data_IF_176592902085
#
_entry.id   IF_176592902085
#
_cell.length_a   1.000
_cell.length_b   1.000
_cell.length_c   1.000
_cell.angle_alpha   90.00
_cell.angle_beta   90.00
_cell.angle_gamma   90.00
#
_symmetry.space_group_name_H-M   'P 1'
#
loop_
_entity.id
_entity.type
_entity.pdbx_description
1 polymer ?
#
# COMPACT_ATOMS: atom_id res chain seq x y z
N UNK A 1 -1.91 -43.78 24.83
CA UNK A 1 -2.95 -44.91 25.46
C UNK A 1 -4.27 -44.76 25.55
N UNK A 2 -4.77 -44.37 24.55
CA UNK A 2 -6.31 -44.60 24.82
C UNK A 2 -7.20 -45.40 25.34
N UNK A 3 -8.24 -45.19 26.53
CA UNK A 3 -9.33 -46.01 26.36
C UNK A 3 -10.26 -45.83 27.73
N UNK A 4 -10.73 -44.84 27.29
CA UNK A 4 -12.84 -45.64 27.36
C UNK A 4 -12.59 -46.32 28.71
N UNK A 5 -13.84 -45.47 29.42
CA UNK A 5 -14.79 -46.37 30.21
C UNK A 5 -15.62 -45.51 30.76
N UNK A 6 -16.40 -45.32 30.52
CA UNK A 6 -18.18 -45.30 30.54
C UNK A 6 -18.80 -44.54 32.18
N UNK A 7 -19.31 -43.74 32.44
CA UNK A 7 -20.70 -43.41 31.80
C UNK A 7 -21.51 -44.34 32.74
N UNK A 8 -21.50 -43.77 33.97
CA UNK A 8 -23.20 -43.88 35.24
C UNK A 8 -23.22 -42.53 35.50
N UNK A 9 -24.09 -42.14 35.96
CA UNK A 9 -25.73 -41.84 36.34
C UNK A 9 -26.41 -40.74 36.07
N UNK A 10 -27.06 -40.68 35.68
CA UNK A 10 -28.27 -39.61 35.79
C UNK A 10 -29.01 -39.63 37.17
N UNK A 11 -28.54 -38.67 38.10
CA UNK A 11 -29.11 -38.65 39.60
C UNK A 11 -30.19 -37.41 39.38
N UNK A 12 -31.44 -37.43 39.32
CA UNK A 12 -32.10 -36.55 39.46
C UNK A 12 -32.47 -36.05 40.69
N UNK A 13 -32.77 -34.82 40.80
CA UNK A 13 -33.42 -33.80 42.16
C UNK A 13 -33.12 -34.38 43.36
N UNK A 14 -32.42 -33.78 44.55
CA UNK A 14 -32.75 -33.08 45.38
C UNK A 14 -33.14 -31.60 46.22
N UNK A 15 -34.15 -31.20 45.82
CA UNK A 15 -34.65 -30.12 47.04
C UNK A 15 -33.62 -29.32 47.93
N UNK A 16 -33.58 -28.20 47.80
CA UNK A 16 -34.72 -27.00 48.21
C UNK A 16 -34.47 -26.61 49.56
N UNK A 17 -34.42 -25.63 49.66
CA UNK A 17 -34.70 -24.33 50.33
C UNK A 17 -34.00 -23.22 50.70
N UNK A 18 -34.67 -22.08 50.72
CA UNK A 18 -34.54 -20.68 51.29
C UNK A 18 -32.56 -19.43 51.20
N UNK A 19 -32.89 -18.47 50.37
CA UNK A 19 -32.15 -17.56 50.42
C UNK A 19 -32.40 -16.08 49.62
N UNK A 20 -32.96 -15.39 50.79
CA UNK A 20 -33.03 -13.76 50.26
C UNK A 20 -32.26 -13.48 48.89
N UNK A 21 -32.66 -12.68 47.91
CA UNK A 21 -33.52 -11.18 48.00
C UNK A 21 -33.94 -10.53 46.76
N UNK A 22 -35.01 -9.94 46.96
CA UNK A 22 -35.20 -9.30 46.18
C UNK A 22 -35.17 -8.05 45.16
N UNK A 23 -33.68 -8.36 44.55
CA UNK A 23 -32.88 -7.21 43.77
C UNK A 23 -34.06 -6.93 42.30
N UNK A 24 -34.32 -6.15 42.45
CA UNK A 24 -35.47 -5.21 41.76
C UNK A 24 -34.86 -5.71 40.43
N UNK A 25 -35.51 -6.07 39.32
CA UNK A 25 -35.11 -6.66 38.30
C UNK A 25 -35.49 -5.34 37.16
N UNK A 26 -34.25 -4.54 37.36
CA UNK A 26 -34.45 -2.92 36.59
C UNK A 26 -33.81 -4.35 35.43
N UNK A 27 -34.42 -4.35 34.28
CA UNK A 27 -34.46 -4.37 33.62
C UNK A 27 -33.44 -3.26 32.80
N UNK A 28 -32.05 -3.17 32.46
CA UNK A 28 -31.42 -2.21 31.93
C UNK A 28 -31.44 -3.02 30.66
N UNK A 29 -32.57 -2.86 29.91
CA UNK A 29 -32.40 -3.06 28.62
C UNK A 29 -30.89 -2.76 28.23
N UNK A 30 -30.40 -3.50 27.89
CA UNK A 30 -28.90 -3.25 27.74
C UNK A 30 -29.57 -2.88 26.15
N UNK A 31 -29.60 -1.62 25.90
CA UNK A 31 -29.35 -1.35 24.39
C UNK A 31 -28.22 -2.07 23.38
N UNK A 32 -28.80 -3.35 23.26
CA UNK A 32 -28.07 -3.87 22.09
C UNK A 32 -27.58 -2.60 21.20
N UNK A 33 -25.95 -2.35 21.23
CA UNK A 33 -25.72 -1.19 20.50
C UNK A 33 -25.66 -1.67 19.17
N UNK A 34 -26.58 -0.73 18.43
CA UNK A 34 -27.26 -1.15 16.93
C UNK A 34 -26.01 -1.84 16.39
N UNK A 35 -26.18 -2.94 16.05
CA UNK A 35 -25.60 -3.85 14.89
C UNK A 35 -25.85 -3.83 13.71
N UNK A 36 -26.19 -2.33 13.29
CA UNK A 36 -26.61 -1.67 12.19
C UNK A 36 -24.78 -1.97 11.56
N UNK A 37 -24.35 -2.72 10.26
CA UNK A 37 -23.84 -2.60 9.97
C UNK A 37 -22.86 -1.26 9.65
N UNK A 38 -21.72 -1.26 9.99
CA UNK A 38 -20.82 0.06 10.17
C UNK A 38 -20.36 -0.04 8.91
N UNK A 39 -21.17 0.43 7.92
CA UNK A 39 -21.07 0.38 6.35
C UNK A 39 -20.54 1.64 6.12
N UNK A 40 -19.12 1.51 6.86
CA UNK A 40 -18.47 2.95 6.29
C UNK A 40 -17.52 2.96 4.66
N UNK A 41 -18.05 3.82 4.31
CA UNK A 41 -17.39 4.16 2.98
C UNK A 41 -15.63 4.81 2.90
N UNK A 42 -15.00 4.08 2.15
CA UNK A 42 -13.68 3.86 2.11
C UNK A 42 -13.38 5.27 1.39
N UNK A 43 -12.69 6.27 2.48
CA UNK A 43 -11.70 7.32 1.83
C UNK A 43 -11.02 7.30 0.61
N UNK A 44 -10.56 8.51 -0.20
CA UNK A 44 -9.98 8.43 -1.60
C UNK A 44 -8.26 8.57 -0.65
N UNK A 45 -8.44 8.80 0.31
CA UNK A 45 -6.81 8.83 1.00
C UNK A 45 -6.49 7.65 1.57
N UNK A 46 -7.75 6.45 2.19
CA UNK A 46 -7.48 5.40 2.74
C UNK A 46 -7.26 4.17 0.89
N UNK A 47 -7.96 4.54 0.38
CA UNK A 47 -7.65 4.08 -1.11
C UNK A 47 -6.18 4.54 -2.21
N UNK A 48 -5.84 5.50 -1.86
CA UNK A 48 -4.58 5.26 -2.52
C UNK A 48 -3.38 4.95 -1.29
N UNK A 49 -3.26 4.98 -0.26
CA UNK A 49 -2.40 4.29 0.89
C UNK A 49 -2.48 2.76 0.71
N UNK A 50 -3.98 2.43 0.28
CA UNK A 50 -3.22 0.51 0.24
C UNK A 50 -2.87 0.69 -1.17
N UNK A 51 -3.34 1.29 -2.60
CA UNK A 51 -2.16 1.25 -3.15
C UNK A 51 -0.26 1.41 -3.58
N UNK A 52 -0.39 2.16 -2.57
CA UNK A 52 0.73 2.65 -2.44
C UNK A 52 1.41 1.50 -1.52
N UNK A 53 0.82 0.85 -0.78
CA UNK A 53 1.08 -0.51 0.13
C UNK A 53 1.12 -1.80 -1.03
N UNK A 54 0.22 -1.80 -1.77
CA UNK A 54 0.28 -2.61 -2.80
C UNK A 54 1.54 -3.01 -4.07
N UNK A 55 2.12 -1.43 -4.28
CA UNK A 55 3.16 -1.45 -4.84
C UNK A 55 4.42 -1.44 -4.44
N UNK A 56 4.02 -1.26 -3.23
CA UNK A 56 5.39 -1.98 -2.30
C UNK A 56 5.71 -3.41 -2.15
N UNK A 57 4.57 -4.18 -2.05
CA UNK A 57 4.18 -5.34 -1.90
C UNK A 57 4.60 -6.44 -3.08
N UNK A 58 4.09 -5.54 -4.19
CA UNK A 58 4.67 -5.91 -5.67
C UNK A 58 5.69 -5.84 -5.80
N UNK A 59 6.90 -4.96 -4.56
CA UNK A 59 7.87 -4.39 -5.59
C UNK A 59 8.05 -4.04 -6.82
N UNK A 60 7.12 -3.42 -7.29
CA UNK A 60 6.89 -2.17 -8.27
C UNK A 60 7.56 -0.86 -8.30
N UNK A 61 7.40 -0.41 -7.04
CA UNK A 61 8.49 0.28 -6.59
C UNK A 61 8.26 0.14 -4.87
N UNK A 62 10.00 1.68 -4.81
CA UNK A 62 10.23 1.39 -3.39
C UNK A 62 9.38 2.61 -2.50
N UNK A 63 9.53 2.40 -0.79
CA UNK A 63 9.18 3.20 -0.60
C UNK A 63 9.20 4.92 -0.64
N UNK A 64 10.86 4.82 -0.87
CA UNK A 64 11.86 6.01 -1.38
C UNK A 64 10.88 6.30 -2.33
N UNK A 65 10.83 5.92 -3.48
CA UNK A 65 10.55 6.25 -5.10
C UNK A 65 9.11 6.80 -4.35
N UNK A 66 7.81 6.22 -3.89
CA UNK A 66 6.95 6.55 -3.17
C UNK A 66 6.63 7.79 -2.47
N UNK A 67 7.66 7.92 -2.08
CA UNK A 67 7.28 8.97 -0.78
C UNK A 67 7.97 10.50 -1.77
N UNK A 68 8.89 10.08 -2.93
CA UNK A 68 9.17 11.12 -3.95
C UNK A 68 8.07 11.70 -4.57
N UNK A 69 7.50 10.65 -5.40
CA UNK A 69 6.19 11.03 -6.16
C UNK A 69 5.08 11.54 -5.45
N UNK A 70 5.00 11.58 -3.95
CA UNK A 70 3.63 11.92 -2.94
C UNK A 70 3.91 13.50 -2.74
N UNK A 71 5.04 13.58 -1.98
CA UNK A 71 5.89 15.01 -1.43
C UNK A 71 7.03 15.59 -2.03
N UNK A 72 7.84 14.93 -3.18
CA UNK A 72 8.89 15.06 -3.83
C UNK A 72 8.51 16.77 -5.22
N UNK A 73 9.34 17.30 -5.33
CA UNK A 73 9.19 18.37 -6.79
C UNK A 73 9.49 17.45 -7.36
N UNK A 74 7.80 18.09 -7.90
CA UNK A 74 7.54 17.33 -9.58
C UNK A 74 8.25 18.42 -10.69
N UNK A 75 9.11 17.59 -11.59
CA UNK A 75 9.55 18.17 -12.58
C UNK A 75 9.77 17.50 -14.24
N UNK A 76 10.35 18.01 -15.23
CA UNK A 76 10.26 17.41 -16.12
C UNK A 76 12.00 17.15 -16.10
N UNK A 77 12.26 15.56 -16.61
CA UNK A 77 13.59 14.35 -17.32
C UNK A 77 13.06 14.58 -18.58
N UNK A 78 14.35 15.04 -19.07
CA UNK A 78 14.92 14.33 -20.76
C UNK A 78 15.86 12.94 -20.47
N UNK A 79 15.35 11.71 -21.18
CA UNK A 79 16.11 10.58 -21.00
C UNK A 79 17.23 11.12 -21.83
N UNK A 80 18.50 10.68 -21.37
CA UNK A 80 19.42 11.09 -22.12
C UNK A 80 20.09 9.68 -22.51
N UNK A 81 19.95 8.56 -21.52
CA UNK A 81 20.38 7.17 -21.67
C UNK A 81 18.91 6.18 -21.89
N UNK A 82 19.33 5.36 -21.88
CA UNK A 82 17.77 4.13 -21.35
C UNK A 82 18.73 2.95 -21.69
N UNK A 83 18.98 1.51 -20.61
CA UNK A 83 19.59 0.40 -20.80
C UNK A 83 18.38 -0.66 -20.11
N UNK A 84 18.41 -1.34 -20.69
CA UNK A 84 17.46 -2.85 -19.68
C UNK A 84 18.77 -3.04 -18.99
N UNK A 85 18.01 -3.76 -17.63
CA UNK A 85 19.18 -4.18 -16.68
C UNK A 85 19.10 -5.81 -17.27
N UNK A 86 17.79 -6.56 -17.95
CA UNK A 86 17.83 -7.88 -17.72
C UNK A 86 16.63 -8.35 -17.38
N UNK A 87 16.43 -7.85 -15.76
CA UNK A 87 15.41 -8.07 -14.84
C UNK A 87 14.19 -7.63 -15.64
N UNK A 88 12.97 -8.44 -15.22
CA UNK A 88 11.41 -8.31 -15.69
C UNK A 88 10.88 -8.88 -14.64
N UNK A 89 9.79 -8.04 -14.02
CA UNK A 89 8.69 -8.45 -13.06
C UNK A 89 7.15 -8.10 -13.78
N UNK A 90 6.23 -9.48 -13.74
CA UNK A 90 5.51 -9.40 -14.24
C UNK A 90 5.40 -8.68 -15.88
N UNK A 91 4.61 -7.60 -16.60
CA UNK A 91 3.91 -7.16 -17.46
C UNK A 91 5.48 -5.52 -17.21
N UNK A 92 6.46 -5.86 -16.44
CA UNK A 92 7.41 -4.45 -16.51
C UNK A 92 8.52 -5.08 -16.49
N UNK A 93 9.41 -3.96 -17.07
CA UNK A 93 10.63 -4.69 -17.27
C UNK A 93 11.85 -3.50 -16.93
N UNK A 94 13.04 -3.85 -16.04
CA UNK A 94 13.25 -3.27 -15.15
C UNK A 94 14.75 -2.05 -16.18
N UNK A 95 14.79 -0.85 -15.61
CA UNK A 95 15.39 -0.15 -16.96
C UNK A 95 16.14 0.87 -16.02
N UNK A 96 17.83 1.20 -16.56
CA UNK A 96 18.25 1.98 -15.87
C UNK A 96 18.48 3.31 -17.03
N UNK A 97 17.89 4.38 -16.27
CA UNK A 97 17.77 5.72 -17.21
C UNK A 97 18.75 6.66 -16.26
N UNK A 98 19.56 7.45 -17.54
CA UNK A 98 20.19 8.39 -17.72
C UNK A 98 19.29 9.69 -18.36
N UNK A 99 19.02 10.69 -17.13
CA UNK A 99 18.33 11.36 -17.31
C UNK A 99 19.02 13.16 -16.70
N UNK A 100 18.86 14.01 -17.60
CA UNK A 100 18.71 14.96 -17.69
C UNK A 100 17.42 16.06 -17.27
N UNK A 101 17.82 16.28 -15.85
CA UNK A 101 16.33 16.97 -14.85
C UNK A 101 16.21 17.98 -14.90
N UNK A 102 15.12 19.03 -15.47
CA UNK A 102 15.49 20.65 -15.16
C UNK A 102 14.50 21.09 -13.81
N UNK A 103 15.55 22.02 -12.89
CA UNK A 103 15.04 22.69 -12.08
C UNK A 103 13.60 23.75 -11.95
N UNK A 104 12.83 24.29 -11.05
CA UNK A 104 11.67 24.96 -10.94
C UNK A 104 12.48 26.30 -10.77
N UNK A 105 13.44 27.00 -10.62
CA UNK A 105 14.26 27.75 -10.93
C UNK A 105 15.42 27.89 -12.10
N UNK A 106 14.93 27.08 -12.72
CA UNK A 106 16.27 27.12 -13.86
C UNK A 106 17.08 26.72 -13.72
N UNK A 107 18.29 26.22 -14.76
CA UNK A 107 19.39 24.95 -14.83
C UNK A 107 18.80 23.67 -15.04
N UNK A 108 19.77 22.98 -14.99
CA UNK A 108 19.40 21.53 -14.99
C UNK A 108 20.26 20.16 -14.20
N UNK A 109 19.87 19.39 -13.69
CA UNK A 109 21.40 18.48 -13.47
C UNK A 109 20.86 16.84 -14.08
N UNK A 110 22.14 16.25 -14.51
CA UNK A 110 22.34 14.84 -14.31
C UNK A 110 21.72 13.71 -13.07
N UNK A 111 20.75 13.07 -13.61
CA UNK A 111 20.37 11.66 -12.77
C UNK A 111 20.18 10.83 -13.53
N UNK A 112 20.47 9.44 -12.72
CA UNK A 112 20.08 8.50 -13.19
C UNK A 112 19.16 7.71 -11.75
N UNK A 113 18.45 6.87 -12.71
CA UNK A 113 17.11 6.15 -11.65
C UNK A 113 17.22 4.71 -12.22
N UNK A 114 17.05 3.48 -11.60
CA UNK A 114 16.37 2.56 -11.81
C UNK A 114 14.66 2.34 -11.82
N UNK A 115 14.50 1.81 -13.02
CA UNK A 115 12.96 1.99 -12.87
C UNK A 115 12.36 0.48 -13.18
N UNK A 116 11.13 0.15 -12.79
CA UNK A 116 9.99 -0.84 -13.14
C UNK A 116 9.34 -0.46 -14.18
N UNK A 117 9.17 -0.45 -15.59
CA UNK A 117 8.57 0.14 -16.87
C UNK A 117 7.60 -0.60 -17.09
N UNK A 118 6.54 -0.72 -17.63
CA UNK A 118 5.47 -1.34 -18.34
C UNK A 118 5.83 -1.28 -19.74
N UNK A 119 5.92 -3.21 -19.75
CA UNK A 119 6.49 -3.50 -21.58
C UNK A 119 5.79 -2.60 -22.23
N UNK A 120 4.50 -2.10 -22.47
CA UNK A 120 3.65 -1.52 -23.21
C UNK A 120 4.22 -0.04 -22.92
N UNK A 121 4.94 0.04 -22.67
CA UNK A 121 5.69 1.76 -22.43
C UNK A 121 6.99 2.08 -22.44
N UNK A 122 7.45 0.91 -22.91
CA UNK A 122 9.42 1.04 -23.27
C UNK A 122 9.66 1.74 -24.14
N UNK A 123 8.53 2.66 -25.38
CA UNK A 123 9.14 3.63 -26.13
C UNK A 123 9.01 4.83 -25.33
N UNK A 124 8.27 5.19 -24.61
CA UNK A 124 7.85 6.43 -23.99
C UNK A 124 8.91 6.85 -22.95
N UNK A 125 10.21 5.83 -22.89
CA UNK A 125 11.48 6.14 -21.97
C UNK A 125 12.56 6.01 -23.04
N UNK A 126 12.50 5.82 -24.49
CA UNK A 126 13.69 5.94 -25.03
C UNK A 126 14.39 7.06 -24.93
N UNK A 127 15.65 7.52 -25.53
CA UNK A 127 16.36 9.01 -25.34
C UNK A 127 15.91 9.79 -26.24
N UNK A 128 15.31 11.14 -25.69
CA UNK A 128 14.61 12.10 -26.32
C UNK A 128 13.82 12.11 -25.64
N UNK A 129 13.33 11.07 -25.03
CA UNK A 129 11.83 11.43 -24.42
C UNK A 129 11.67 12.30 -23.16
N UNK A 130 10.54 12.87 -22.90
CA UNK A 130 10.07 13.92 -21.72
C UNK A 130 9.29 13.10 -20.87
N UNK A 131 10.11 13.10 -19.26
CA UNK A 131 9.08 12.14 -18.72
C UNK A 131 8.89 12.71 -17.39
N UNK A 132 7.77 12.86 -16.39
CA UNK A 132 7.83 13.06 -14.89
C UNK A 132 9.02 13.17 -14.32
N UNK A 133 10.03 13.74 -13.57
CA UNK A 133 10.64 13.10 -12.21
C UNK A 133 10.16 13.62 -11.31
N UNK A 134 10.37 13.27 -10.44
CA UNK A 134 10.07 13.48 -8.66
C UNK A 134 11.83 14.27 -7.84
N UNK A 135 11.77 14.63 -6.79
CA UNK A 135 13.53 14.42 -6.34
C UNK A 135 12.62 15.62 -5.26
N UNK A 136 13.81 15.45 -4.16
CA UNK A 136 13.84 16.61 -3.04
C UNK A 136 14.53 17.24 -3.14
N UNK A 137 14.75 18.66 -3.40
CA UNK A 137 15.59 20.16 -3.35
C UNK A 137 16.25 19.86 -2.23
N UNK A 138 17.75 19.39 -2.90
CA UNK A 138 18.90 19.86 -2.07
C UNK A 138 20.18 17.99 -1.73
N UNK A 139 18.47 17.04 -2.54
CA UNK A 139 19.28 15.79 -2.84
C UNK A 139 18.92 15.53 -3.98
N UNK A 140 20.01 16.20 -4.81
CA UNK A 140 19.42 15.63 -6.55
C UNK A 140 19.99 14.28 -7.32
N UNK A 141 20.74 13.62 -6.32
CA UNK A 141 21.25 12.29 -6.54
C UNK A 141 19.89 11.10 -6.74
N UNK A 142 19.38 11.19 -5.89
CA UNK A 142 17.71 10.60 -5.30
C UNK A 142 16.32 11.30 -6.48
N UNK A 143 15.85 10.02 -7.38
CA UNK A 143 15.36 10.88 -7.65
C UNK A 143 13.92 9.39 -8.01
N UNK A 144 12.54 9.74 -8.53
CA UNK A 144 11.38 8.81 -9.20
C UNK A 144 10.72 9.47 -10.28
N UNK A 145 10.89 8.13 -11.22
CA UNK A 145 9.99 8.76 -12.40
C UNK A 145 8.56 8.14 -12.36
N UNK A 146 7.79 8.78 -13.30
CA UNK A 146 6.18 8.09 -13.46
C UNK A 146 6.45 8.31 -15.14
N UNK A 147 5.62 7.12 -15.86
CA UNK A 147 5.56 7.16 -17.28
C UNK A 147 4.40 6.24 -17.48
N UNK A 148 3.44 7.18 -17.60
CA UNK A 148 1.93 6.98 -17.92
C UNK A 148 1.94 5.19 -18.86
N UNK A 149 1.03 4.52 -18.49
CA UNK A 149 0.83 3.04 -19.97
C UNK A 149 0.53 3.68 -21.11
N UNK A 150 0.78 2.78 -21.90
CA UNK A 150 0.22 3.10 -23.25
C UNK A 150 -1.49 2.53 -23.46
#
# INVERSE_FOLDING_TARGET
MTDALMLTVVCFICGGAAGAVLSAARRRRCARPDDEATERLVTIEELVAEFDHMLIRKGLMTSAQLALIRHGTRSRGVVTGMRATGTAREDYREVELDLMVTRPGGGQFPATETALIPASSLAKVSPGSVIDAYYRPGDEGTIAVCVSPC
#
